data_IF_615277683210
#
_entry.id   IF_615277683210
#
_cell.length_a   1.000
_cell.length_b   1.000
_cell.length_c   1.000
_cell.angle_alpha   90.00
_cell.angle_beta   90.00
_cell.angle_gamma   90.00
#
_symmetry.space_group_name_H-M   'P 1'
#
loop_
_entity.id
_entity.type
_entity.pdbx_description
1 polymer ?
#
# COMPACT_ATOMS: atom_id res chain seq x y z
N UNK A 1 -5.74 3.16 -3.45
CA UNK A 1 -6.20 1.14 -2.74
C UNK A 1 -7.81 1.38 -2.76
N UNK A 2 -7.88 2.30 -1.83
CA UNK A 2 -9.16 2.20 -1.21
C UNK A 2 -10.42 2.22 -1.64
N UNK A 3 -10.48 3.24 -3.41
CA UNK A 3 -10.91 4.03 -4.39
C UNK A 3 -11.47 2.40 -5.28
N UNK A 4 -10.38 1.89 -5.53
CA UNK A 4 -10.07 0.58 -6.48
C UNK A 4 -10.86 -0.67 -5.52
N UNK A 5 -10.72 -0.82 -4.36
CA UNK A 5 -11.65 -2.04 -4.01
C UNK A 5 -13.17 -1.54 -3.66
N UNK A 6 -13.32 -0.03 -3.41
CA UNK A 6 -14.58 0.26 -3.29
C UNK A 6 -15.17 0.17 -4.54
N UNK A 7 -14.49 0.22 -5.91
CA UNK A 7 -15.13 -0.10 -7.04
C UNK A 7 -15.51 -1.84 -7.24
N UNK A 8 -14.76 -2.02 -7.08
CA UNK A 8 -14.49 -3.74 -6.69
C UNK A 8 -15.75 -4.63 -6.10
N UNK A 9 -16.19 -3.41 -4.94
CA UNK A 9 -17.26 -4.20 -4.17
C UNK A 9 -18.53 -3.79 -4.91
N UNK A 10 -18.87 -2.65 -5.46
CA UNK A 10 -19.87 -2.49 -6.40
C UNK A 10 -20.08 -3.13 -7.21
N UNK A 11 -18.97 -3.37 -8.38
CA UNK A 11 -19.30 -4.55 -9.15
C UNK A 11 -19.04 -5.53 -8.97
N UNK A 12 -18.98 -5.87 -7.32
CA UNK A 12 -19.55 -7.66 -7.06
C UNK A 12 -20.96 -7.42 -6.42
N UNK A 13 -21.48 -6.32 -6.36
CA UNK A 13 -22.92 -6.01 -5.62
C UNK A 13 -23.53 -5.68 -4.83
N UNK A 14 -22.21 -5.51 -3.89
CA UNK A 14 -21.91 -4.86 -2.48
C UNK A 14 -22.61 -3.59 -2.62
N UNK A 15 -23.93 -3.40 -1.31
CA UNK A 15 -23.69 -2.07 -0.88
C UNK A 15 -23.12 -1.78 0.50
N UNK A 16 -22.29 -0.40 -0.20
CA UNK A 16 -21.40 0.16 0.36
C UNK A 16 -20.94 1.23 1.17
N UNK A 17 -21.23 1.36 2.16
CA UNK A 17 -20.87 2.38 3.45
C UNK A 17 -19.15 2.84 3.31
N UNK A 18 -18.83 4.17 3.39
CA UNK A 18 -17.47 4.65 3.24
C UNK A 18 -16.85 5.42 4.20
N UNK A 19 -16.50 4.68 5.29
CA UNK A 19 -15.75 6.12 5.85
C UNK A 19 -14.74 6.86 5.26
N UNK A 20 -14.78 7.92 5.16
CA UNK A 20 -13.84 9.13 4.85
C UNK A 20 -13.74 10.28 5.35
N UNK A 21 -12.68 10.73 5.46
CA UNK A 21 -12.03 11.99 6.14
C UNK A 21 -12.71 12.59 5.43
N UNK A 22 -12.86 14.05 6.47
CA UNK A 22 -13.36 14.92 5.72
C UNK A 22 -12.68 15.79 3.80
N UNK A 23 -13.64 16.66 3.67
CA UNK A 23 -12.96 16.78 1.63
C UNK A 23 -12.43 15.83 0.81
N UNK A 24 -12.63 14.62 1.17
CA UNK A 24 -12.20 13.73 -0.27
C UNK A 24 -13.64 13.00 -0.43
N UNK A 25 -13.14 13.08 -1.75
CA UNK A 25 -14.29 12.71 -2.74
C UNK A 25 -14.16 11.06 -2.66
N UNK A 26 -15.58 10.60 -2.56
CA UNK A 26 -15.86 9.25 -2.98
C UNK A 26 -16.52 9.02 -4.16
N UNK A 27 -16.96 7.83 -4.87
CA UNK A 27 -17.44 7.39 -5.24
C UNK A 27 -18.97 7.53 -5.43
N UNK A 28 -19.97 8.24 -5.93
CA UNK A 28 -21.37 8.28 -5.51
C UNK A 28 -22.13 7.72 -4.89
N UNK A 29 -22.22 6.37 -5.40
CA UNK A 29 -22.68 5.07 -5.09
C UNK A 29 -22.45 4.15 -3.50
N UNK A 30 -21.41 5.08 -2.63
CA UNK A 30 -21.12 4.69 -1.59
C UNK A 30 -22.11 5.71 -0.69
N UNK A 31 -22.76 5.11 0.10
CA UNK A 31 -23.36 5.47 1.59
C UNK A 31 -21.67 6.62 2.43
N UNK A 32 -21.90 7.56 2.67
CA UNK A 32 -20.57 8.19 3.65
C UNK A 32 -20.52 8.53 4.55
N UNK A 33 -19.84 8.00 5.18
CA UNK A 33 -19.34 8.60 6.86
C UNK A 33 -18.46 9.14 7.09
N UNK A 34 -18.32 10.48 7.52
CA UNK A 34 -17.23 11.30 7.49
C UNK A 34 -16.87 11.20 8.82
N UNK A 35 -15.67 10.74 8.97
CA UNK A 35 -14.71 10.66 10.11
C UNK A 35 -13.15 9.98 9.89
N UNK A 36 -12.08 9.96 10.97
CA UNK A 36 -11.10 9.50 11.34
C UNK A 36 -10.45 8.10 12.27
N UNK A 37 -9.48 7.12 11.71
CA UNK A 37 -9.47 6.69 12.54
C UNK A 37 -8.78 6.76 14.11
N UNK A 38 -8.81 8.16 14.04
CA UNK A 38 -8.68 8.85 15.67
C UNK A 38 -9.85 8.54 16.55
N UNK A 39 -10.62 8.74 15.98
CA UNK A 39 -12.00 9.27 16.32
C UNK A 39 -13.35 8.05 16.32
N UNK A 40 -13.32 7.13 17.52
CA UNK A 40 -13.63 6.08 18.06
C UNK A 40 -15.48 6.19 17.94
N UNK A 41 -16.17 7.22 17.99
CA UNK A 41 -17.64 7.67 17.56
C UNK A 41 -18.12 7.35 16.19
N UNK A 42 -17.21 7.30 15.22
CA UNK A 42 -17.04 7.58 13.55
C UNK A 42 -17.32 6.36 13.44
N UNK A 43 -16.40 5.41 13.65
CA UNK A 43 -16.71 3.97 13.74
C UNK A 43 -18.05 3.15 14.20
N UNK A 44 -18.78 3.74 15.04
CA UNK A 44 -20.17 2.95 15.81
C UNK A 44 -20.97 2.71 14.54
N UNK A 45 -20.97 4.25 14.26
CA UNK A 45 -21.91 5.21 13.22
C UNK A 45 -21.61 4.45 11.65
N UNK A 46 -20.15 4.05 11.10
CA UNK A 46 -19.64 3.25 10.18
C UNK A 46 -19.94 2.14 10.04
N UNK A 47 -20.05 1.12 11.37
CA UNK A 47 -20.04 0.41 10.92
C UNK A 47 -21.71 -0.60 11.20
N UNK A 48 -22.80 0.37 11.58
CA UNK A 48 -23.74 -0.33 12.45
C UNK A 48 -24.64 -0.92 11.56
N UNK A 49 -25.23 -2.10 11.06
CA UNK A 49 -25.44 -3.05 9.84
C UNK A 49 -25.03 -3.43 9.05
N UNK A 50 -23.30 -3.25 8.84
CA UNK A 50 -22.38 -3.64 7.68
C UNK A 50 -22.21 -5.36 8.16
N UNK A 51 -22.32 -6.15 7.36
CA UNK A 51 -22.20 -7.09 7.36
C UNK A 51 -20.57 -7.99 7.81
N UNK A 52 -19.37 -7.26 6.85
CA UNK A 52 -18.26 -6.82 6.63
C UNK A 52 -17.83 -5.95 6.66
N UNK A 53 -16.57 -5.36 7.20
CA UNK A 53 -15.59 -4.29 7.18
C UNK A 53 -14.29 -4.71 6.12
N UNK A 54 -13.88 -3.54 5.58
CA UNK A 54 -12.62 -3.73 4.76
C UNK A 54 -11.94 -2.61 5.45
N UNK A 55 -10.88 -2.54 5.75
CA UNK A 55 -9.52 -1.93 6.82
C UNK A 55 -8.74 -1.49 6.22
N UNK A 56 -8.76 -0.35 5.25
CA UNK A 56 -7.52 -0.49 4.09
C UNK A 56 -7.00 0.91 4.73
N UNK A 57 -7.10 1.80 5.36
CA UNK A 57 -6.81 2.97 6.12
C UNK A 57 -5.75 2.44 6.67
N UNK A 58 -4.37 3.61 6.32
CA UNK A 58 -3.30 3.72 7.47
C UNK A 58 -2.72 4.74 7.03
N UNK A 59 -1.68 5.16 8.17
CA UNK A 59 -0.68 6.21 8.13
C UNK A 59 0.59 5.58 7.28
N UNK A 60 0.75 6.25 5.81
CA UNK A 60 2.22 5.92 5.54
C UNK A 60 3.10 7.28 5.28
N UNK A 61 4.28 7.34 6.21
CA UNK A 61 4.75 8.23 5.56
C UNK A 61 6.14 7.53 5.95
N UNK A 62 7.27 8.36 5.73
CA UNK A 62 8.97 8.15 6.02
C UNK A 62 9.18 9.55 7.34
N UNK A 63 8.43 10.53 7.29
CA UNK A 63 8.73 11.76 8.05
C UNK A 63 8.63 11.44 9.59
N UNK A 64 10.48 12.12 10.16
CA UNK A 64 11.22 11.36 10.80
C UNK A 64 10.51 11.75 12.59
N UNK A 65 9.41 12.75 12.46
CA UNK A 65 8.66 12.90 13.19
C UNK A 65 7.44 12.36 13.96
N UNK A 66 6.76 11.51 12.45
CA UNK A 66 5.32 10.90 12.49
C UNK A 66 5.28 9.40 13.37
N UNK A 67 6.03 9.16 13.84
CA UNK A 67 6.12 8.10 14.64
C UNK A 67 5.09 7.86 15.64
N UNK A 68 4.45 8.85 16.52
CA UNK A 68 3.65 9.11 17.18
C UNK A 68 2.38 8.66 16.69
N UNK A 69 1.99 9.67 15.28
CA UNK A 69 0.90 9.62 14.37
C UNK A 69 0.57 8.24 13.61
N UNK A 70 1.74 7.65 13.67
CA UNK A 70 1.65 6.52 12.95
C UNK A 70 1.25 5.16 13.86
N UNK A 71 1.86 5.58 15.04
CA UNK A 71 0.79 4.58 16.25
C UNK A 71 -0.55 4.67 16.42
N UNK A 72 -0.86 5.83 16.25
CA UNK A 72 -2.29 6.29 16.96
C UNK A 72 -3.12 6.11 15.41
N UNK A 73 -2.60 6.02 14.52
CA UNK A 73 -3.22 5.74 13.49
C UNK A 73 -3.36 4.47 12.88
N UNK A 74 -2.29 3.53 12.93
CA UNK A 74 -2.70 2.31 12.40
C UNK A 74 -2.37 1.25 13.54
N UNK A 75 -2.21 1.21 15.37
CA UNK A 75 -2.17 0.88 15.71
C UNK A 75 -3.79 0.60 16.69
N UNK A 76 -3.65 1.88 17.42
CA UNK A 76 -4.85 2.23 18.54
C UNK A 76 -6.03 2.66 17.39
N UNK A 77 -6.25 2.65 15.82
CA UNK A 77 -7.45 3.51 15.28
C UNK A 77 -7.65 2.39 15.12
N UNK A 78 -6.82 0.81 14.83
CA UNK A 78 -7.38 -0.85 14.00
C UNK A 78 -8.01 -1.53 15.05
N UNK A 79 -7.12 -0.93 16.41
CA UNK A 79 -7.72 -1.67 18.06
C UNK A 79 -9.26 -0.83 18.07
N UNK A 80 -9.41 0.43 18.26
CA UNK A 80 -10.93 1.03 18.05
C UNK A 80 -11.78 0.47 17.05
N UNK A 81 -11.36 0.31 16.02
CA UNK A 81 -12.36 -0.51 14.64
C UNK A 81 -12.83 -1.82 15.19
N UNK A 82 -11.60 -2.58 15.35
CA UNK A 82 -12.35 -4.02 15.93
C UNK A 82 -13.11 -3.87 16.99
N UNK A 83 -12.95 -3.52 18.02
CA UNK A 83 -14.17 -2.91 19.22
C UNK A 83 -14.86 -2.88 18.91
N UNK A 84 -15.16 -1.79 18.00
CA UNK A 84 -16.35 -1.27 16.88
C UNK A 84 -16.88 -2.37 16.32
N UNK A 85 -16.09 -3.13 15.90
CA UNK A 85 -16.80 -4.08 14.59
C UNK A 85 -17.40 -5.13 15.45
N UNK A 86 -16.56 -5.62 16.74
CA UNK A 86 -16.91 -6.81 17.52
C UNK A 86 -18.79 -6.15 18.07
N UNK A 87 -18.47 -5.08 18.82
CA UNK A 87 -19.86 -4.52 19.21
C UNK A 87 -20.82 -4.27 17.98
N UNK A 88 -20.60 -4.17 16.26
CA UNK A 88 -21.65 -3.97 15.67
C UNK A 88 -22.02 -5.20 15.03
N UNK A 89 -21.71 -6.45 15.69
CA UNK A 89 -21.90 -8.01 15.29
C UNK A 89 -21.53 -8.05 13.82
N UNK A 90 -20.16 -7.19 13.37
CA UNK A 90 -19.44 -7.61 12.28
C UNK A 90 -19.03 -9.19 12.30
N UNK A 91 -19.42 -10.19 11.13
CA UNK A 91 -19.16 -11.32 10.57
C UNK A 91 -17.66 -11.48 10.54
N UNK A 92 -17.07 -10.34 9.59
CA UNK A 92 -15.81 -10.69 9.01
C UNK A 92 -14.87 -9.20 8.86
N UNK A 93 -13.72 -8.62 9.03
CA UNK A 93 -12.93 -7.98 8.76
C UNK A 93 -12.21 -8.72 7.62
N UNK A 94 -11.66 -7.80 6.53
CA UNK A 94 -10.63 -7.87 5.49
C UNK A 94 -9.89 -6.94 6.39
N UNK A 95 -8.24 -6.70 6.43
CA UNK A 95 -7.60 -6.14 7.06
C UNK A 95 -6.18 -5.73 5.46
N UNK A 96 -6.04 -4.82 5.21
CA UNK A 96 -4.73 -4.59 4.33
C UNK A 96 -3.57 -4.11 5.34
N UNK A 97 -2.63 -5.38 5.48
CA UNK A 97 -1.45 -5.16 5.73
C UNK A 97 -0.68 -4.61 4.71
N UNK A 98 0.49 -5.73 4.52
CA UNK A 98 1.88 -5.32 3.58
C UNK A 98 2.60 -6.47 3.71
N UNK A 99 2.94 -6.75 2.61
CA UNK A 99 4.26 -7.48 2.35
C UNK A 99 5.39 -7.64 3.14
N UNK A 100 5.71 -6.44 3.61
CA UNK A 100 6.79 -5.64 4.97
C UNK A 100 6.66 -6.56 5.95
N UNK A 101 5.22 -7.16 6.29
CA UNK A 101 5.25 -7.85 7.70
C UNK A 101 5.76 -9.41 7.26
N UNK A 102 6.58 -9.97 5.94
CA UNK A 102 6.41 -11.03 6.16
C UNK A 102 8.59 -11.00 6.20
N UNK A 103 9.13 -9.91 6.33
CA UNK A 103 10.77 -9.70 6.21
C UNK A 103 10.86 -9.21 7.83
N UNK A 104 11.93 -9.30 8.24
CA UNK A 104 12.61 -8.75 9.26
C UNK A 104 12.43 -7.27 8.72
N UNK A 105 11.35 -6.65 9.82
CA UNK A 105 10.77 -5.51 10.26
C UNK A 105 12.21 -4.28 10.63
N UNK A 106 12.93 -3.76 9.97
CA UNK A 106 13.59 -2.87 10.17
C UNK A 106 13.41 -1.25 10.44
N UNK A 107 11.90 -0.94 9.67
CA UNK A 107 11.50 0.45 9.68
C UNK A 107 10.22 0.59 10.66
N UNK A 108 10.23 1.97 11.51
CA UNK A 108 9.07 2.10 11.82
C UNK A 108 7.48 1.76 11.44
N UNK A 109 7.62 1.84 9.97
CA UNK A 109 6.48 1.68 9.24
C UNK A 109 6.14 0.16 9.35
N UNK A 110 7.63 -0.71 9.20
CA UNK A 110 6.60 -2.37 9.12
C UNK A 110 6.64 -2.41 10.50
N UNK A 111 7.60 -1.85 11.61
CA UNK A 111 7.04 -2.40 12.98
C UNK A 111 5.42 -1.68 12.95
N UNK A 112 4.86 -0.98 12.83
CA UNK A 112 3.28 -0.43 12.88
C UNK A 112 2.14 -1.57 12.17
N UNK A 113 3.06 -1.61 11.02
CA UNK A 113 2.09 -2.77 10.65
C UNK A 113 2.04 -3.80 10.93
N UNK A 114 2.75 -4.29 11.59
CA UNK A 114 2.94 -5.51 12.61
C UNK A 114 2.44 -5.48 13.59
N UNK A 115 2.27 -4.58 14.17
CA UNK A 115 1.61 -4.12 15.78
C UNK A 115 -0.05 -3.99 15.22
N UNK A 116 -0.38 -3.18 14.20
CA UNK A 116 -1.85 -3.43 13.69
C UNK A 116 -2.38 -4.70 13.15
N UNK A 117 -1.61 -5.49 12.48
CA UNK A 117 -1.68 -6.86 12.31
C UNK A 117 -2.43 -7.65 13.51
N UNK A 118 -1.42 -7.50 14.74
CA UNK A 118 -1.16 -7.95 16.00
C UNK A 118 -2.85 -7.56 16.78
N UNK A 119 -3.01 -5.68 16.78
CA UNK A 119 -3.99 -5.55 17.21
C UNK A 119 -5.59 -6.50 16.93
N UNK A 120 -5.31 -6.44 15.00
CA UNK A 120 -6.65 -6.95 14.46
C UNK A 120 -6.92 -8.16 14.86
N UNK A 121 -6.16 -9.14 15.20
CA UNK A 121 -5.77 -10.62 15.34
C UNK A 121 -6.27 -10.93 16.80
N UNK A 122 -6.21 -9.73 17.49
CA UNK A 122 -6.47 -9.82 19.30
C UNK A 122 -8.01 -10.27 19.40
N UNK A 123 -8.85 -9.45 18.17
CA UNK A 123 -9.94 -9.37 18.52
C UNK A 123 -10.98 -10.66 18.30
N UNK A 124 -11.96 -10.56 18.57
CA UNK A 124 -12.82 -11.80 18.68
C UNK A 124 -13.57 -12.05 17.12
N UNK A 125 -13.71 -10.73 16.52
CA UNK A 125 -14.42 -10.62 14.99
C UNK A 125 -13.35 -11.56 14.09
N UNK A 126 -13.39 -12.45 13.56
CA UNK A 126 -12.66 -12.68 12.05
C UNK A 126 -12.23 -11.66 11.44
N UNK A 127 -10.59 -12.29 11.15
CA UNK A 127 -10.15 -11.09 10.64
C UNK A 127 -9.04 -12.01 9.35
N UNK A 128 -8.59 -11.61 8.17
CA UNK A 128 -8.11 -12.35 7.28
C UNK A 128 -7.36 -10.89 7.18
N UNK A 129 -5.82 -11.06 6.68
CA UNK A 129 -4.95 -10.13 6.56
C UNK A 129 -4.55 -10.53 4.96
N UNK A 130 -4.74 -9.56 4.28
CA UNK A 130 -3.97 -9.13 3.03
C UNK A 130 -2.88 -8.51 2.89
N UNK A 131 -1.36 -9.06 2.25
CA UNK A 131 0.08 -8.64 2.43
C UNK A 131 0.15 -7.85 1.02
N UNK A 132 -0.56 -6.77 0.69
CA UNK A 132 0.10 -6.08 -0.51
C UNK A 132 1.72 -5.87 -1.08
N UNK A 133 1.98 -6.60 -2.10
CA UNK A 133 3.77 -5.98 -2.01
C UNK A 133 3.91 -4.74 -2.60
N UNK A 134 4.53 -4.59 -3.72
CA UNK A 134 4.15 -2.85 -4.28
C UNK A 134 3.36 -2.65 -5.25
N UNK A 135 2.26 -2.39 -4.84
CA UNK A 135 1.68 -1.37 -5.86
C UNK A 135 1.67 -0.95 -6.80
N UNK A 136 0.97 -0.88 -7.95
CA UNK A 136 1.35 0.14 -9.16
C UNK A 136 0.01 0.17 -9.75
N UNK A 137 -0.45 1.41 -10.29
CA UNK A 137 -1.48 1.67 -10.91
C UNK A 137 -2.36 2.96 -11.42
N UNK A 138 -3.42 3.22 -12.13
CA UNK A 138 -4.10 4.41 -11.51
C UNK A 138 -3.99 4.87 -9.91
N UNK A 139 -4.67 6.07 -9.98
CA UNK A 139 -5.43 7.07 -8.96
C UNK A 139 -4.22 7.36 -7.87
N UNK A 140 -2.90 7.11 -8.37
CA UNK A 140 -1.89 7.54 -7.23
C UNK A 140 -1.95 8.81 -6.82
N UNK A 141 -2.82 9.68 -6.29
CA UNK A 141 -2.79 10.92 -6.52
C UNK A 141 -1.43 11.91 -5.52
N UNK A 142 -1.41 10.99 -4.20
CA UNK A 142 0.00 11.03 -3.51
C UNK A 142 0.89 9.76 -3.63
N UNK A 143 1.95 10.23 -4.79
CA UNK A 143 2.24 9.66 -5.00
C UNK A 143 3.01 8.04 -3.99
N UNK A 144 2.86 7.00 -4.45
CA UNK A 144 3.31 5.85 -3.07
C UNK A 144 5.01 6.23 -3.44
N UNK A 145 5.92 4.96 -2.47
CA UNK A 145 7.16 5.35 -3.51
C UNK A 145 7.27 4.20 -4.82
N UNK A 146 6.54 3.35 -4.95
CA UNK A 146 6.62 2.90 -5.61
C UNK A 146 5.90 3.64 -6.96
N UNK A 147 5.22 4.43 -6.67
CA UNK A 147 4.23 5.01 -7.99
C UNK A 147 5.15 5.98 -8.38
N UNK A 148 5.96 6.56 -7.10
CA UNK A 148 7.02 7.80 -7.18
C UNK A 148 8.01 7.45 -8.22
N UNK A 149 8.90 6.14 -8.14
CA UNK A 149 9.63 5.96 -9.26
C UNK A 149 9.25 5.44 -10.73
N UNK A 150 7.84 5.17 -10.75
CA UNK A 150 7.43 5.30 -11.75
C UNK A 150 7.11 6.14 -12.34
N UNK A 151 6.61 7.54 -11.48
CA UNK A 151 6.68 8.84 -11.91
C UNK A 151 8.01 9.69 -12.61
N UNK A 152 8.97 9.62 -11.66
CA UNK A 152 9.86 10.05 -11.39
C UNK A 152 10.65 9.71 -13.01
N UNK A 153 10.62 8.30 -13.26
CA UNK A 153 11.10 7.80 -14.78
C UNK A 153 10.29 8.62 -15.44
N UNK A 154 9.13 8.31 -15.88
CA UNK A 154 8.35 8.85 -17.01
C UNK A 154 8.26 10.41 -17.03
N UNK A 155 9.00 11.16 -15.89
CA UNK A 155 9.25 12.73 -15.98
C UNK A 155 10.45 12.98 -15.91
N UNK A 156 11.63 11.80 -16.57
CA UNK A 156 12.88 11.76 -16.79
C UNK A 156 14.24 12.70 -15.99
N UNK A 157 13.19 12.37 -14.50
CA UNK A 157 14.49 12.66 -13.31
C UNK A 157 15.27 11.91 -12.69
N UNK A 158 15.27 10.48 -13.24
CA UNK A 158 16.17 9.57 -12.46
C UNK A 158 17.34 9.46 -13.48
N UNK A 159 18.24 9.62 -13.30
CA UNK A 159 19.64 10.28 -13.64
C UNK A 159 20.57 8.99 -13.30
N UNK A 160 20.34 8.46 -12.39
CA UNK A 160 21.08 7.04 -11.90
C UNK A 160 20.33 6.04 -11.20
N UNK A 161 20.61 4.68 -11.83
CA UNK A 161 20.13 3.53 -10.69
C UNK A 161 20.44 3.52 -9.26
N UNK A 162 19.91 3.02 -8.57
CA UNK A 162 19.88 2.81 -7.07
C UNK A 162 21.23 2.29 -6.59
N UNK A 163 21.66 2.35 -5.60
CA UNK A 163 23.21 1.59 -5.67
C UNK A 163 23.04 0.20 -5.35
N UNK A 164 21.77 -0.53 -5.47
CA UNK A 164 21.62 -1.80 -5.36
C UNK A 164 21.61 -2.88 -6.29
N UNK A 165 21.71 -4.35 -6.41
CA UNK A 165 20.94 -5.26 -7.47
C UNK A 165 20.15 -5.75 -6.75
N UNK A 166 19.02 -5.33 -5.94
CA UNK A 166 17.51 -5.90 -5.30
C UNK A 166 16.69 -5.72 -6.42
N UNK A 167 15.43 -6.30 -5.86
CA UNK A 167 14.33 -6.36 -6.85
C UNK A 167 13.18 -5.87 -5.37
N UNK A 168 11.83 -5.88 -6.48
CA UNK A 168 10.74 -5.97 -5.49
C UNK A 168 9.73 -6.51 -6.48
N UNK A 169 8.70 -7.22 -5.58
CA UNK A 169 7.76 -7.52 -6.18
C UNK A 169 6.64 -6.55 -6.65
N UNK A 170 6.39 -6.48 -7.94
CA UNK A 170 5.33 -5.66 -8.28
C UNK A 170 3.59 -5.81 -8.69
N UNK A 171 2.81 -5.52 -8.62
CA UNK A 171 1.44 -6.07 -8.40
C UNK A 171 0.27 -5.13 -9.03
N UNK A 172 -0.43 -5.59 -9.57
CA UNK A 172 -1.68 -4.17 -10.13
C UNK A 172 -2.42 -3.90 -9.11
N UNK A 173 -2.92 -2.43 -8.65
CA UNK A 173 -3.38 -2.03 -7.51
C UNK A 173 -5.10 -2.87 -8.11
N UNK A 174 -5.85 -3.12 -8.98
CA UNK A 174 -6.68 -3.68 -9.37
C UNK A 174 -6.71 -5.10 -8.72
N UNK A 175 -5.85 -6.08 -8.80
CA UNK A 175 -5.70 -6.92 -8.70
C UNK A 175 -5.61 -7.33 -7.29
N UNK A 176 -5.17 -5.99 -6.22
CA UNK A 176 -5.17 -6.29 -4.79
C UNK A 176 -6.71 -6.19 -4.27
N UNK A 177 -7.26 -4.95 -5.05
CA UNK A 177 -8.88 -4.74 -4.86
C UNK A 177 -9.43 -5.72 -5.11
N UNK A 178 -9.27 -6.70 -6.46
CA UNK A 178 -10.18 -7.72 -6.33
C UNK A 178 -9.67 -9.17 -5.44
N UNK A 179 -8.23 -9.23 -4.59
CA UNK A 179 -7.97 -10.09 -3.66
C UNK A 179 -9.25 -9.47 -2.37
N UNK A 180 -9.31 -8.20 -1.69
CA UNK A 180 -9.88 -8.07 -0.93
C UNK A 180 -11.76 -8.82 -1.04
N UNK A 181 -12.26 -8.23 -2.47
CA UNK A 181 -13.43 -8.99 -2.61
C UNK A 181 -13.19 -10.02 -2.61
N UNK A 182 -12.40 -10.68 -3.25
CA UNK A 182 -12.22 -12.64 -2.84
C UNK A 182 -12.12 -13.17 -1.60
N UNK A 183 -11.25 -12.18 -0.63
CA UNK A 183 -11.36 -12.40 0.90
C UNK A 183 -12.56 -12.51 1.69
N UNK A 184 -13.57 -11.51 1.40
CA UNK A 184 -14.62 -10.99 2.18
C UNK A 184 -15.45 -12.92 2.00
N UNK A 185 -15.60 -13.44 0.69
CA UNK A 185 -16.38 -14.82 0.78
C UNK A 185 -15.61 -15.78 1.18
N UNK A 186 -14.11 -15.99 0.24
CA UNK A 186 -13.40 -17.23 0.39
C UNK A 186 -12.05 -17.01 1.53
N UNK A 187 -11.87 -15.83 1.97
CA UNK A 187 -10.63 -16.10 3.10
C UNK A 187 -11.04 -17.09 4.15
N UNK A 188 -9.91 -17.19 4.73
CA UNK A 188 -10.01 -18.06 6.25
C UNK A 188 -9.72 -17.37 6.98
N UNK A 189 -10.35 -16.97 8.44
CA UNK A 189 -10.29 -16.71 9.09
C UNK A 189 -9.38 -17.01 10.12
N UNK A 190 -8.14 -15.63 10.63
CA UNK A 190 -6.51 -16.14 11.10
C UNK A 190 -5.94 -16.17 9.98
N UNK A 191 -5.96 -15.84 8.81
CA UNK A 191 -4.80 -16.61 7.79
C UNK A 191 -4.72 -15.20 7.01
N UNK A 192 -2.98 -15.19 6.61
CA UNK A 192 -1.82 -14.20 6.38
C UNK A 192 -2.38 -14.34 4.40
N UNK A 193 -2.77 -13.52 3.54
CA UNK A 193 -2.38 -13.90 2.48
C UNK A 193 -1.20 -12.69 1.18
N UNK A 194 -0.41 -13.16 1.03
CA UNK A 194 0.77 -12.71 0.25
C UNK A 194 -0.29 -12.73 -1.00
N UNK A 195 -0.36 -10.53 -1.65
CA UNK A 195 -0.61 -10.30 -3.03
C UNK A 195 0.54 -9.48 -3.58
N UNK A 196 0.66 -10.61 -4.78
CA UNK A 196 1.45 -9.99 -5.55
C UNK A 196 1.67 -10.25 -7.01
N UNK A 197 2.16 -9.59 -7.79
CA UNK A 197 1.89 -9.87 -9.29
C UNK A 197 3.71 -10.85 -9.81
N UNK A 198 4.42 -10.13 -10.04
CA UNK A 198 5.90 -10.30 -10.67
C UNK A 198 7.19 -10.02 -9.63
N UNK A 199 8.28 -11.07 -9.73
CA UNK A 199 9.24 -10.81 -9.14
C UNK A 199 10.36 -10.14 -10.13
N UNK A 200 10.37 -9.04 -10.06
CA UNK A 200 11.34 -8.55 -11.02
C UNK A 200 12.41 -7.71 -10.12
N UNK A 201 13.90 -7.62 -10.82
CA UNK A 201 14.89 -7.10 -10.55
C UNK A 201 14.80 -5.82 -10.37
N UNK A 202 15.65 -4.98 -10.02
CA UNK A 202 15.73 -3.35 -10.76
C UNK A 202 15.31 -3.06 -11.97
N UNK A 203 16.44 -3.89 -12.49
CA UNK A 203 17.25 -3.60 -14.01
C UNK A 203 15.87 -4.04 -14.62
N UNK A 204 15.11 -5.14 -14.76
CA UNK A 204 14.04 -5.70 -15.48
C UNK A 204 12.66 -4.46 -15.07
N UNK A 205 12.27 -3.83 -14.11
CA UNK A 205 11.98 -2.44 -13.89
C UNK A 205 12.05 -1.41 -14.86
N UNK A 206 13.64 -0.85 -14.64
CA UNK A 206 13.58 -0.29 -15.27
C UNK A 206 13.99 -0.16 -16.93
N UNK A 207 13.74 -1.36 -17.49
CA UNK A 207 13.98 -1.93 -19.03
C UNK A 207 12.51 -1.91 -19.27
N UNK A 208 11.43 -2.39 -18.72
CA UNK A 208 10.03 -2.09 -18.75
C UNK A 208 9.50 -1.07 -18.50
N UNK A 209 9.94 0.04 -18.06
CA UNK A 209 9.46 1.30 -18.02
C UNK A 209 10.59 2.24 -18.95
N UNK A 210 11.45 1.74 -19.65
CA UNK A 210 12.11 2.73 -20.33
C UNK A 210 11.35 2.24 -22.07
N UNK A 211 10.83 0.73 -22.01
CA UNK A 211 9.85 0.32 -23.12
C UNK A 211 8.33 1.46 -23.06
N UNK A 212 7.78 1.11 -21.98
CA UNK A 212 6.81 2.00 -22.09
C UNK A 212 6.58 3.46 -22.15
N UNK A 213 8.32 3.93 -21.78
CA UNK A 213 8.08 5.95 -21.93
C UNK A 213 8.48 6.09 -23.33
N UNK A 214 9.13 5.20 -23.66
CA UNK A 214 10.07 5.60 -24.51
C UNK A 214 11.73 6.67 -24.18
N UNK A 215 11.81 6.25 -23.18
CA UNK A 215 12.82 7.06 -21.85
C UNK A 215 14.22 6.31 -22.29
N UNK A 216 15.13 6.79 -22.07
CA UNK A 216 16.53 5.88 -22.12
C UNK A 216 16.42 5.07 -20.63
N UNK A 217 16.88 3.99 -20.25
CA UNK A 217 17.67 3.73 -19.30
C UNK A 217 18.53 4.24 -18.60
N UNK A 218 19.10 4.31 -17.47
CA UNK A 218 19.84 4.91 -16.07
C UNK A 218 20.83 4.40 -16.68
N UNK A 219 22.28 4.68 -17.58
CA UNK A 219 23.68 4.28 -17.45
C UNK A 219 24.25 3.91 -16.28
N UNK A 220 23.94 4.92 -15.20
CA UNK A 220 24.86 5.09 -14.31
C UNK A 220 24.16 4.05 -12.98
N UNK A 221 24.98 4.16 -12.04
CA UNK A 221 25.09 3.41 -10.71
C UNK A 221 25.10 4.21 -9.72
N UNK A 222 24.51 4.53 -8.63
CA UNK A 222 25.00 5.13 -7.96
C UNK A 222 26.33 4.66 -6.76
N UNK A 223 27.26 4.91 -6.51
CA UNK A 223 27.89 4.12 -5.22
C UNK A 223 27.01 4.25 -3.74
N UNK A 224 27.00 3.06 -3.58
CA UNK A 224 26.65 3.06 -2.54
C UNK A 224 26.98 3.92 -1.43
N UNK A 225 28.03 4.26 -0.77
CA UNK A 225 28.26 4.87 0.39
C UNK A 225 28.26 6.30 -0.28
N UNK A 226 28.01 7.20 -1.33
CA UNK A 226 27.00 8.29 -1.64
C UNK A 226 25.83 8.42 -1.33
N UNK A 227 25.16 7.01 -2.11
CA UNK A 227 23.65 7.11 -1.80
C UNK A 227 23.59 7.41 -0.35
N UNK A 228 23.93 6.81 0.52
CA UNK A 228 23.80 6.41 1.88
C UNK A 228 24.16 7.71 2.44
N UNK A 229 25.46 8.49 2.42
CA UNK A 229 25.65 10.01 2.97
C UNK A 229 24.44 11.04 2.24
N UNK A 230 24.54 10.75 1.27
CA UNK A 230 22.91 11.79 0.36
C UNK A 230 22.09 11.63 1.36
N UNK A 231 21.35 10.28 1.63
CA UNK A 231 20.17 9.72 2.45
C UNK A 231 20.08 10.37 4.00
N UNK A 232 21.44 10.21 4.36
CA UNK A 232 21.66 10.53 5.45
C UNK A 232 21.45 12.57 6.02
N UNK A 233 22.50 12.85 5.02
CA UNK A 233 22.26 14.26 4.90
C UNK A 233 20.30 15.46 4.56
N UNK A 234 20.06 14.13 3.68
CA UNK A 234 18.31 14.61 3.60
C UNK A 234 17.55 13.90 4.58
N UNK A 235 17.79 13.06 5.56
CA UNK A 235 16.78 13.15 6.43
C UNK A 235 17.15 13.52 7.36
N UNK A 236 18.52 14.41 7.41
CA UNK A 236 19.19 15.68 9.02
C UNK A 236 18.09 16.53 8.18
N UNK A 237 18.59 17.21 7.05
CA UNK A 237 17.30 18.21 6.52
C UNK A 237 16.22 17.82 7.49
N UNK A 238 15.30 17.38 6.78
CA UNK A 238 13.96 17.22 6.93
C UNK A 238 13.72 17.13 8.72
N UNK A 239 14.47 16.63 9.17
CA UNK A 239 14.09 16.54 10.43
C UNK A 239 14.31 18.45 11.20
N UNK A 240 15.60 18.71 10.74
CA UNK A 240 14.85 20.22 10.77
C UNK A 240 14.04 20.92 10.47
N UNK A 241 13.34 20.87 8.95
CA UNK A 241 12.43 21.65 8.31
C UNK A 241 11.07 21.21 8.49
N UNK A 242 11.34 19.85 8.69
CA UNK A 242 9.51 19.24 9.11
C UNK A 242 9.31 18.68 7.83
N UNK A 243 10.17 18.46 6.98
CA UNK A 243 9.53 17.76 5.76
C UNK A 243 9.77 16.19 5.54
N UNK A 244 8.99 15.41 4.20
CA UNK A 244 9.48 14.23 4.29
C UNK A 244 10.81 14.18 3.23
N UNK A 245 11.70 13.34 3.24
CA UNK A 245 12.86 12.93 2.48
C UNK A 245 12.77 12.51 1.15
N UNK A 246 13.52 13.10 0.23
CA UNK A 246 13.64 12.48 -0.95
C UNK A 246 13.73 11.51 -1.41
N UNK A 247 14.74 11.19 -0.55
CA UNK A 247 15.77 10.08 -0.70
C UNK A 247 16.09 9.25 1.06
N UNK A 248 15.21 8.42 1.39
CA UNK A 248 15.11 7.80 2.38
C UNK A 248 15.97 7.06 2.46
N UNK A 249 16.76 6.66 3.90
CA UNK A 249 17.72 5.94 4.13
C UNK A 249 17.45 4.89 3.79
N UNK A 250 16.49 4.02 4.34
CA UNK A 250 15.54 3.11 4.42
C UNK A 250 15.55 2.48 2.83
N UNK A 251 14.88 3.27 1.66
CA UNK A 251 14.67 3.10 0.78
C UNK A 251 15.95 2.36 -0.07
N UNK A 252 17.38 3.21 0.23
CA UNK A 252 18.66 3.06 0.02
C UNK A 252 19.50 1.70 0.57
N UNK A 253 18.68 1.21 1.24
CA UNK A 253 19.26 0.02 2.18
C UNK A 253 18.30 -0.75 1.77
N UNK A 254 16.83 -1.05 0.89
CA UNK A 254 16.45 -1.84 0.61
C UNK A 254 16.52 -2.23 -0.93
N UNK A 255 17.25 -1.27 -1.59
CA UNK A 255 17.57 -1.19 -2.91
C UNK A 255 18.78 -2.69 -3.04
N UNK A 256 19.21 -2.86 -1.94
CA UNK A 256 19.98 -3.99 -2.40
C UNK A 256 19.16 -5.73 -2.22
N UNK A 257 17.94 -5.20 -1.03
CA UNK A 257 17.09 -6.66 -1.07
C UNK A 257 16.31 -7.09 -2.27
N UNK A 258 15.89 -7.90 -2.15
CA UNK A 258 15.24 -8.73 -3.21
C UNK A 258 13.66 -9.03 -2.47
N UNK A 259 12.74 -8.24 -2.46
CA UNK A 259 11.34 -7.34 -2.15
C UNK A 259 10.80 -8.88 -2.59
N UNK A 260 11.03 -9.75 -2.72
CA UNK A 260 10.14 -10.64 -3.56
C UNK A 260 8.77 -11.49 -2.69
N UNK A 261 7.81 -12.09 -3.18
CA UNK A 261 6.99 -13.05 -2.32
C UNK A 261 6.40 -13.94 -3.60
N UNK A 262 5.78 -14.58 -2.41
CA UNK A 262 4.80 -16.01 -2.84
C UNK A 262 3.74 -15.46 -3.22
N UNK A 263 2.50 -15.82 -3.67
CA UNK A 263 1.69 -15.46 -3.73
C UNK A 263 0.77 -16.78 -3.89
N UNK A 264 1.05 -17.98 -3.98
CA UNK A 264 0.66 -19.06 -4.42
C UNK A 264 -0.38 -19.44 -3.38
N UNK A 265 -0.87 -19.10 -1.86
CA UNK A 265 -1.62 -19.20 -1.03
C UNK A 265 -2.74 -18.58 -1.40
N UNK A 266 -2.53 -17.14 -2.15
CA UNK A 266 -3.81 -16.71 -2.32
C UNK A 266 -4.36 -17.18 -3.65
N UNK A 267 -3.74 -17.38 -4.74
CA UNK A 267 -3.97 -18.51 -5.77
C UNK A 267 -4.79 -19.69 -5.43
N UNK A 268 -4.79 -20.62 -4.69
CA UNK A 268 -5.16 -21.51 -4.04
C UNK A 268 -6.34 -21.18 -3.52
N UNK A 269 -6.67 -20.59 -2.67
CA UNK A 269 -7.32 -20.09 -1.93
C UNK A 269 -8.89 -19.07 -2.01
N UNK A 270 -8.21 -17.84 -2.62
CA UNK A 270 -8.73 -17.05 -2.79
C UNK A 270 -9.49 -16.97 -4.26
N UNK A 271 -8.77 -17.86 -5.61
CA UNK A 271 -8.84 -17.53 -6.78
C UNK A 271 -8.30 -16.60 -7.33
N UNK A 272 -7.10 -16.03 -6.45
CA UNK A 272 -5.91 -14.81 -6.84
C UNK A 272 -5.92 -14.72 -8.45
N UNK A 273 -6.05 -14.02 -9.17
CA UNK A 273 -4.94 -14.20 -10.46
C UNK A 273 -3.99 -12.57 -10.67
N UNK A 274 -3.08 -12.82 -10.65
CA UNK A 274 -2.16 -11.57 -11.35
C UNK A 274 -2.46 -10.96 -12.95
N UNK A 275 -2.68 -9.65 -12.76
CA UNK A 275 -2.19 -8.98 -14.23
C UNK A 275 -0.75 -9.03 -14.60
N UNK A 276 0.04 -9.02 -15.60
CA UNK A 276 0.84 -9.02 -16.04
C UNK A 276 1.55 -7.06 -15.60
N UNK A 277 2.81 -7.05 -14.81
CA UNK A 277 3.28 -6.22 -14.32
C UNK A 277 3.43 -5.07 -15.38
N UNK A 278 3.52 -5.21 -16.52
CA UNK A 278 3.59 -4.67 -17.55
C UNK A 278 2.17 -3.68 -18.02
N UNK A 279 1.46 -4.41 -18.50
CA UNK A 279 0.27 -3.87 -18.26
C UNK A 279 -0.20 -3.08 -17.11
N UNK A 280 0.10 -3.23 -15.93
CA UNK A 280 -0.02 -2.38 -14.67
C UNK A 280 1.11 -1.20 -14.59
N UNK A 281 2.09 -1.00 -15.21
CA UNK A 281 2.91 -0.31 -15.44
C UNK A 281 2.46 1.15 -16.72
N UNK A 282 1.94 0.12 -17.82
CA UNK A 282 1.35 1.30 -18.69
C UNK A 282 0.36 1.51 -17.88
N UNK A 283 -0.79 0.98 -17.51
CA UNK A 283 -2.13 1.88 -16.85
C UNK A 283 -1.56 2.62 -16.12
N UNK A 284 -0.15 2.74 -15.51
CA UNK A 284 0.31 4.46 -13.92
C UNK A 284 0.53 4.95 -15.11
N UNK A 285 1.43 4.73 -15.94
CA UNK A 285 2.44 5.65 -16.91
C UNK A 285 1.22 6.78 -18.01
N UNK A 286 0.30 6.03 -17.78
CA UNK A 286 -0.72 7.03 -18.97
C UNK A 286 -1.97 7.79 -18.13
N UNK A 287 -2.12 7.33 -16.78
CA UNK A 287 -2.79 7.66 -16.19
C UNK A 287 -2.16 8.78 -15.32
N UNK A 288 -0.87 8.75 -15.03
CA UNK A 288 -0.04 10.54 -14.49
C UNK A 288 0.18 11.26 -15.84
N UNK A 289 0.30 10.56 -17.29
CA UNK A 289 0.12 11.43 -18.15
C UNK A 289 -1.23 12.10 -18.63
N UNK A 290 -2.15 11.37 -18.73
CA UNK A 290 -3.75 12.51 -18.60
C UNK A 290 -4.01 13.33 -17.29
N UNK A 291 -3.17 12.97 -15.91
CA UNK A 291 -3.65 13.98 -14.92
C UNK A 291 -2.23 15.17 -15.01
N UNK A 292 -1.62 15.09 -15.93
CA UNK A 292 -0.72 16.50 -16.10
C UNK A 292 0.67 16.22 -14.80
N UNK A 293 0.44 14.85 -14.21
CA UNK A 293 1.54 14.63 -13.44
C UNK A 293 3.26 14.52 -14.17
N UNK A 294 2.83 13.81 -15.63
CA UNK A 294 3.92 13.20 -16.59
C UNK A 294 3.95 13.96 -17.20
#
# INVERSE_FOLDING_TARGET
>A
MGSHILRELFDAGYQVRALIRPERAVDERAEVVEGDLRNVGAFARALYGCRYAVHCAALYTFAPRASKDIAAVNVDGTSSLMLAAELAGVERVVLTSSSATLGHAHSGYHRSKLDQERAAFASRVPVIALLPTAPVGPGDWKPTPTGKLVLDFARGKIVAKAPGSGGMNLVAVEDVARAHVAALDRGKSGERYPIGGENLSMDEIWQRLAEITGRPMPKWRAPYGLAVGAAYFDELRCRVMGCEPNVPLEGVRLSRERMYADSSKARGELGYQATSVTTALERAVTWYRQNGMA
#
